data_IF_116532752984
#
_entry.id   IF_116532752984
#
_cell.length_a   1.000
_cell.length_b   1.000
_cell.length_c   1.000
_cell.angle_alpha   90.00
_cell.angle_beta   90.00
_cell.angle_gamma   90.00
#
_symmetry.space_group_name_H-M   'P 1'
#
loop_
_entity.id
_entity.type
_entity.pdbx_description
1 polymer ?
#
# COMPACT_ATOMS: atom_id res chain seq x y z
N UNK A 1 -0.63 -17.32 -2.05
CA UNK A 1 0.06 -16.18 -0.98
C UNK A 1 0.78 -15.21 -1.91
N UNK A 2 0.26 -14.04 -1.24
CA UNK A 2 1.34 -12.75 -1.87
C UNK A 2 2.24 -12.23 -0.72
N UNK A 3 2.90 -11.90 -0.69
CA UNK A 3 3.99 -11.12 -0.14
C UNK A 3 4.84 -9.80 -0.42
N UNK A 4 5.08 -8.61 -0.09
CA UNK A 4 5.43 -7.45 -0.15
C UNK A 4 6.65 -7.52 0.60
N UNK A 5 7.91 -7.42 0.13
CA UNK A 5 9.07 -6.93 0.26
C UNK A 5 9.66 -5.77 0.27
N UNK A 6 10.04 -4.70 0.95
CA UNK A 6 10.90 -3.70 0.54
C UNK A 6 11.83 -3.31 1.69
N UNK A 7 12.63 -2.67 0.69
CA UNK A 7 13.99 -1.46 1.27
C UNK A 7 14.04 0.17 1.17
N UNK A 8 14.74 0.81 1.42
CA UNK A 8 14.86 2.20 0.93
C UNK A 8 15.01 2.26 -0.37
N UNK A 9 15.51 1.56 -1.64
CA UNK A 9 15.59 1.77 -2.57
C UNK A 9 14.70 1.06 -3.66
N UNK A 10 14.04 -0.32 -3.18
CA UNK A 10 12.99 -1.04 -4.22
C UNK A 10 12.08 -1.67 -2.92
N UNK A 11 10.96 -2.12 -4.09
CA UNK A 11 9.48 -2.86 -3.27
C UNK A 11 9.25 -3.67 -4.61
N UNK A 12 9.06 -4.99 -3.90
CA UNK A 12 8.45 -6.07 -4.52
C UNK A 12 7.27 -6.57 -3.78
N UNK A 13 6.59 -7.11 -5.29
CA UNK A 13 5.63 -8.43 -5.04
C UNK A 13 6.19 -9.37 -5.12
N UNK A 14 5.69 -10.30 -4.48
CA UNK A 14 6.00 -11.96 -4.49
C UNK A 14 5.04 -12.14 -4.40
N UNK A 15 4.64 -13.53 -5.42
CA UNK A 15 3.04 -14.84 -5.85
C UNK A 15 3.77 -16.08 -5.05
N UNK A 16 3.02 -16.59 -4.67
CA UNK A 16 3.68 -18.33 -4.43
C UNK A 16 3.54 -18.88 -5.27
N UNK A 17 3.06 -18.22 -6.60
CA UNK A 17 3.85 -19.33 -8.08
C UNK A 17 5.38 -18.81 -8.24
N UNK A 18 5.59 -18.09 -7.27
CA UNK A 18 7.60 -17.60 -8.06
C UNK A 18 7.25 -16.78 -8.70
N UNK A 19 6.50 -15.66 -8.86
CA UNK A 19 7.14 -14.43 -9.68
C UNK A 19 6.94 -13.30 -8.74
N UNK A 20 8.04 -12.68 -9.37
CA UNK A 20 8.57 -12.02 -8.40
C UNK A 20 8.31 -9.95 -9.41
N UNK A 21 7.90 -8.96 -9.08
CA UNK A 21 7.19 -7.99 -9.55
C UNK A 21 7.70 -6.67 -9.12
N UNK A 22 7.83 -5.44 -9.44
CA UNK A 22 8.29 -4.18 -9.31
C UNK A 22 6.88 -3.41 -9.64
N UNK A 23 6.67 -2.28 -9.07
CA UNK A 23 5.83 -0.99 -9.33
C UNK A 23 6.28 -0.48 -9.77
N UNK A 24 5.56 0.29 -10.93
CA UNK A 24 5.70 1.33 -11.30
C UNK A 24 5.72 2.64 -11.02
N UNK A 25 5.00 2.99 -9.79
CA UNK A 25 4.92 3.90 -8.98
C UNK A 25 5.14 3.99 -7.36
N UNK A 26 5.91 2.56 -7.71
CA UNK A 26 6.61 2.27 -6.00
C UNK A 26 5.56 2.07 -4.98
N UNK A 27 4.35 2.47 -5.24
CA UNK A 27 2.96 2.15 -4.50
C UNK A 27 2.36 0.74 -4.67
N UNK A 28 2.37 -0.01 -3.79
CA UNK A 28 1.85 -1.42 -3.97
C UNK A 28 0.94 -1.92 -2.47
N UNK A 29 -0.04 -2.81 -2.91
CA UNK A 29 -1.10 -2.94 -1.90
C UNK A 29 -1.35 -4.57 -1.67
N UNK A 30 -1.57 -5.23 -0.73
CA UNK A 30 -2.23 -6.58 -0.78
C UNK A 30 -3.57 -7.05 -0.05
N UNK A 31 -4.22 -7.95 -0.37
CA UNK A 31 -5.41 -8.06 1.22
C UNK A 31 -6.39 -7.70 0.30
N UNK A 32 -7.36 -7.66 1.07
CA UNK A 32 -9.21 -7.28 0.52
C UNK A 32 -9.14 -6.30 0.69
N UNK A 33 -8.60 -4.90 1.05
CA UNK A 33 -8.68 -3.67 0.88
C UNK A 33 -8.09 -3.36 -0.08
N UNK A 34 -6.72 -4.08 -1.15
CA UNK A 34 -5.78 -3.16 -1.25
C UNK A 34 -5.96 -2.50 -2.86
N UNK A 35 -6.96 -2.75 -3.64
CA UNK A 35 -7.79 -1.61 -4.60
C UNK A 35 -7.85 -0.32 -4.06
N UNK A 36 -8.89 -0.55 -2.97
CA UNK A 36 -9.72 1.29 -2.31
C UNK A 36 -7.69 1.47 -1.77
N UNK A 37 -7.18 1.34 -1.23
CA UNK A 37 -6.10 1.30 -0.52
C UNK A 37 -4.74 1.70 -1.47
N UNK A 38 -4.54 1.14 -2.61
CA UNK A 38 -3.83 1.26 -3.68
C UNK A 38 -4.39 2.72 -4.56
N UNK A 39 -5.69 2.92 -5.13
CA UNK A 39 -6.15 3.75 -5.65
C UNK A 39 -5.95 5.30 -5.11
N UNK A 40 -6.41 4.80 -3.64
CA UNK A 40 -6.06 6.62 -2.47
C UNK A 40 -4.70 6.76 -2.09
N UNK A 41 -3.91 5.75 -2.61
CA UNK A 41 -2.44 6.26 -2.11
C UNK A 41 -1.94 6.71 -3.26
N UNK A 42 -2.43 6.26 -4.61
CA UNK A 42 -1.70 6.89 -5.88
C UNK A 42 -2.22 7.74 -5.92
N UNK A 43 -3.18 8.71 -6.02
CA UNK A 43 -4.14 9.61 -6.23
C UNK A 43 -3.44 10.67 -5.20
N UNK A 44 -3.41 10.18 -4.03
CA UNK A 44 -2.92 11.32 -2.96
C UNK A 44 -1.35 11.59 -3.38
N UNK A 45 -0.09 10.57 -3.68
CA UNK A 45 1.27 10.71 -3.87
C UNK A 45 0.90 11.91 -5.47
N UNK A 46 0.30 11.49 -6.20
CA UNK A 46 0.19 12.61 -7.31
C UNK A 46 0.16 14.03 -7.10
N UNK A 47 -1.40 14.06 -5.98
CA UNK A 47 -2.14 15.23 -6.50
C UNK A 47 -2.00 16.19 -4.91
N UNK A 48 -0.72 15.61 -4.36
CA UNK A 48 -0.71 16.30 -2.69
C UNK A 48 0.47 16.77 -2.28
N UNK A 49 1.24 17.41 -1.52
CA UNK A 49 2.83 17.25 -1.11
C UNK A 49 2.72 16.51 0.66
N UNK A 50 1.90 15.47 0.59
CA UNK A 50 1.99 14.77 2.24
C UNK A 50 2.62 13.54 1.96
N UNK A 51 3.46 13.68 3.33
CA UNK A 51 4.68 12.38 3.07
C UNK A 51 4.15 10.92 3.21
N UNK A 52 5.23 10.29 2.73
CA UNK A 52 4.57 8.57 3.06
C UNK A 52 3.70 7.75 3.97
N UNK A 53 3.99 8.52 5.09
CA UNK A 53 3.50 7.89 6.15
C UNK A 53 1.77 8.53 6.52
N UNK A 54 1.62 9.74 5.73
CA UNK A 54 0.70 10.62 5.97
C UNK A 54 -0.08 9.75 4.45
N UNK A 55 0.01 9.84 3.63
CA UNK A 55 -0.52 8.91 2.58
C UNK A 55 -1.15 7.71 2.96
N UNK A 56 -0.18 6.94 3.23
CA UNK A 56 -0.30 5.35 4.07
C UNK A 56 -1.66 5.80 5.13
N UNK A 57 -1.37 6.31 5.93
CA UNK A 57 -2.61 6.55 6.82
C UNK A 57 -4.23 6.87 6.48
N UNK A 58 -3.97 7.60 5.39
CA UNK A 58 -5.39 7.96 4.87
C UNK A 58 -5.92 7.52 3.65
N UNK A 59 -5.16 6.29 2.97
CA UNK A 59 -5.34 5.20 2.01
C UNK A 59 -6.00 3.69 2.40
N UNK A 60 -5.42 4.09 4.37
CA UNK A 60 -5.93 2.72 5.03
C UNK A 60 -6.90 3.27 5.70
N UNK A 61 -7.14 4.56 5.39
CA UNK A 61 -8.56 4.77 6.48
C UNK A 61 -9.79 4.64 5.47
N UNK A 62 -9.24 5.18 4.09
CA UNK A 62 -10.31 4.79 2.74
C UNK A 62 -10.69 3.75 2.53
N UNK A 63 -9.49 2.46 2.77
CA UNK A 63 -9.76 0.88 2.53
C UNK A 63 -10.74 0.34 3.92
N UNK A 64 -10.54 1.13 4.79
CA UNK A 64 -11.71 0.37 5.54
C UNK A 64 -12.89 1.02 6.17
N UNK A 65 -13.25 2.55 5.42
CA UNK A 65 -14.43 2.87 5.57
C UNK A 65 -15.37 1.82 4.15
N UNK A 66 -14.57 1.17 3.08
CA UNK A 66 -14.92 0.55 2.07
C UNK A 66 -14.87 -0.56 1.60
N UNK A 67 -13.97 -1.49 2.47
CA UNK A 67 -13.92 -2.86 2.60
C UNK A 67 -14.19 -3.28 4.03
N UNK A 68 -15.30 -4.76 3.60
CA UNK A 68 -15.70 -4.52 5.08
C UNK A 68 -14.81 -5.75 5.51
N UNK A 69 -13.74 -6.24 5.33
CA UNK A 69 -12.65 -7.19 5.47
C UNK A 69 -11.44 -6.06 6.58
N UNK A 70 -11.74 -4.75 6.05
CA UNK A 70 -10.09 -4.07 6.36
C UNK A 70 -10.83 -2.92 7.71
N UNK A 71 -10.29 -3.00 9.07
CA UNK A 71 -11.05 -2.11 9.91
C UNK A 71 -9.89 -0.61 10.01
N UNK A 72 -10.34 0.17 10.61
CA UNK A 72 -9.39 1.44 11.03
C UNK A 72 -8.30 1.59 11.98
N UNK A 73 -7.99 -0.26 12.61
CA UNK A 73 -6.79 -0.57 13.57
C UNK A 73 -5.56 -0.61 12.33
N UNK A 74 -4.78 0.49 12.19
CA UNK A 74 -3.65 0.60 11.29
C UNK A 74 -2.59 0.61 12.40
N UNK A 75 -0.99 -0.23 11.79
CA UNK A 75 0.39 0.26 12.69
C UNK A 75 1.03 0.39 10.63
N UNK A 76 1.37 1.23 11.52
CA UNK A 76 2.73 1.92 10.54
C UNK A 76 3.75 1.75 10.11
N UNK A 77 4.56 1.19 10.12
CA UNK A 77 6.16 0.95 9.82
C UNK A 77 6.60 1.57 8.62
N UNK A 78 8.51 2.14 8.83
CA UNK A 78 9.13 3.14 8.17
C UNK A 78 10.82 2.41 8.56
N UNK A 79 10.97 2.80 6.97
CA UNK A 79 12.77 2.29 6.98
C UNK A 79 13.41 3.76 6.81
N UNK A 80 14.57 4.19 7.84
CA UNK A 80 14.90 5.30 8.14
C UNK A 80 16.26 5.19 7.21
#
# INVERSE_FOLDING_TARGET
AMMIAADSDNTYLLSGNGDVIEPDDGIISIGSGSISAQSAAVALSENTGLSPREIVEKAMKIAGDLCIYTNHHITVEEIS
#
